data_IF_215627431341
#
_entry.id   IF_215627431341
#
_cell.length_a   1.000
_cell.length_b   1.000
_cell.length_c   1.000
_cell.angle_alpha   90.00
_cell.angle_beta   90.00
_cell.angle_gamma   90.00
#
_symmetry.space_group_name_H-M   'P 1'
#
loop_
_entity.id
_entity.type
_entity.pdbx_description
1 polymer ?
#
# COMPACT_ATOMS: atom_id res chain seq x y z
N UNK A 1 27.45 -55.25 -32.84
CA UNK A 1 26.51 -54.77 -32.77
C UNK A 1 26.07 -54.30 -31.22
N UNK A 2 26.34 -53.20 -30.72
CA UNK A 2 26.08 -53.13 -29.21
C UNK A 2 26.52 -51.67 -28.56
N UNK A 3 25.82 -50.56 -29.02
CA UNK A 3 25.78 -49.41 -28.23
C UNK A 3 24.66 -48.59 -28.72
N UNK A 4 24.17 -47.51 -27.52
CA UNK A 4 23.03 -46.32 -28.30
C UNK A 4 21.31 -46.93 -27.81
N UNK A 5 21.51 -47.44 -26.55
CA UNK A 5 19.47 -47.57 -26.61
C UNK A 5 19.66 -47.21 -25.07
N UNK A 6 20.35 -45.94 -24.63
CA UNK A 6 20.54 -45.75 -22.92
C UNK A 6 20.18 -44.20 -22.76
N UNK A 7 19.73 -43.13 -23.55
CA UNK A 7 19.74 -41.94 -23.33
C UNK A 7 18.13 -41.07 -23.75
N UNK A 8 17.13 -41.25 -23.56
CA UNK A 8 15.80 -40.82 -23.65
C UNK A 8 14.85 -40.58 -21.97
N UNK A 9 15.37 -41.27 -21.01
CA UNK A 9 14.67 -41.51 -20.21
C UNK A 9 15.01 -40.71 -19.18
N UNK A 10 15.48 -39.46 -19.44
CA UNK A 10 15.79 -38.11 -18.48
C UNK A 10 15.26 -37.18 -18.48
N UNK A 11 14.73 -36.43 -19.95
CA UNK A 11 14.13 -35.41 -20.31
C UNK A 11 12.74 -35.05 -19.84
N UNK A 12 12.35 -35.59 -19.38
CA UNK A 12 10.57 -35.74 -19.68
C UNK A 12 10.22 -35.39 -18.17
N UNK A 13 11.21 -35.65 -17.14
CA UNK A 13 10.75 -35.26 -15.69
C UNK A 13 11.13 -33.52 -15.32
N UNK A 14 11.23 -32.77 -16.09
CA UNK A 14 11.63 -31.66 -16.03
C UNK A 14 10.65 -30.75 -16.48
N UNK A 15 9.46 -31.30 -17.41
CA UNK A 15 8.77 -30.80 -17.76
C UNK A 15 7.39 -30.52 -16.34
N UNK A 16 7.17 -30.79 -15.55
CA UNK A 16 6.54 -30.84 -14.59
C UNK A 16 6.64 -30.22 -13.46
N UNK A 17 7.14 -29.13 -13.45
CA UNK A 17 7.31 -27.83 -12.57
C UNK A 17 6.25 -26.81 -13.00
N UNK A 18 4.95 -27.12 -13.66
CA UNK A 18 4.03 -26.79 -13.55
C UNK A 18 4.45 -25.65 -11.99
N UNK A 19 4.56 -24.55 -11.93
CA UNK A 19 4.37 -23.87 -10.81
C UNK A 19 3.31 -23.70 -10.86
N UNK A 20 2.46 -24.15 -9.70
CA UNK A 20 1.32 -24.56 -9.00
C UNK A 20 0.51 -22.69 -8.42
N UNK A 21 0.49 -22.35 -9.91
CA UNK A 21 -0.24 -20.82 -9.60
C UNK A 21 -1.88 -21.05 -8.45
N UNK A 22 -1.53 -20.57 -7.04
CA UNK A 22 -3.02 -20.44 -6.38
C UNK A 22 -3.43 -19.71 -6.74
N UNK A 23 -5.03 -20.34 -7.12
CA UNK A 23 -6.60 -20.02 -7.82
C UNK A 23 -6.70 -18.17 -7.66
N UNK A 24 -6.92 -17.97 -8.55
CA UNK A 24 -7.67 -16.36 -8.57
C UNK A 24 -8.17 -16.05 -7.59
N UNK A 25 -7.72 -14.84 -6.95
CA UNK A 25 -8.64 -14.25 -5.55
C UNK A 25 -9.96 -13.45 -5.91
N UNK A 26 -11.02 -13.75 -5.89
CA UNK A 26 -11.97 -13.13 -6.13
C UNK A 26 -12.35 -12.05 -5.05
N UNK A 27 -12.34 -10.80 -5.57
CA UNK A 27 -12.61 -9.59 -4.60
C UNK A 27 -14.18 -8.82 -5.34
N UNK A 28 -14.79 -8.56 -4.16
CA UNK A 28 -16.11 -7.50 -4.09
C UNK A 28 -15.34 -5.79 -3.92
N UNK A 29 -14.63 -5.72 -3.32
CA UNK A 29 -13.85 -4.44 -3.13
C UNK A 29 -12.73 -4.41 -2.57
N UNK A 30 -12.40 -3.15 -3.07
CA UNK A 30 -10.66 -2.97 -2.56
C UNK A 30 -10.32 -1.47 -2.67
N UNK A 31 -9.42 -1.12 -1.46
CA UNK A 31 -8.94 0.75 -1.76
C UNK A 31 -8.36 0.78 -0.92
N UNK A 32 -8.13 1.89 -0.37
CA UNK A 32 -7.60 2.02 0.51
C UNK A 32 -7.98 3.74 1.33
N UNK A 33 -7.74 4.03 2.54
CA UNK A 33 -8.21 5.36 3.30
C UNK A 33 -6.85 5.55 4.50
N UNK A 34 -6.81 7.02 4.75
CA UNK A 34 -6.48 7.05 6.18
C UNK A 34 -6.96 7.52 7.05
N UNK A 35 -7.18 6.69 8.41
CA UNK A 35 -7.89 6.93 9.66
C UNK A 35 -7.35 7.25 10.81
N UNK A 36 -8.12 7.93 11.61
CA UNK A 36 -7.57 8.98 12.86
C UNK A 36 -6.30 10.38 12.48
N UNK A 37 -5.44 10.50 13.34
CA UNK A 37 -4.61 11.29 12.95
C UNK A 37 -4.94 12.44 13.69
N UNK A 38 -4.15 13.88 13.98
CA UNK A 38 -4.34 14.92 14.27
C UNK A 38 -3.59 16.00 12.79
N UNK A 39 -4.68 17.21 13.89
CA UNK A 39 -4.29 18.68 12.93
C UNK A 39 -3.43 19.62 13.54
N UNK A 40 -2.14 19.83 13.02
CA UNK A 40 -1.13 20.78 13.92
C UNK A 40 -1.45 21.95 12.99
N UNK A 41 -1.45 23.61 13.47
CA UNK A 41 -1.63 24.46 12.85
C UNK A 41 -0.96 25.39 13.33
N UNK A 42 -0.19 26.08 12.51
CA UNK A 42 0.97 26.98 12.66
C UNK A 42 0.15 28.15 13.37
N UNK A 43 0.89 28.72 14.34
CA UNK A 43 0.39 30.40 15.19
C UNK A 43 0.22 31.21 13.54
N UNK A 44 -1.18 32.30 13.67
CA UNK A 44 -0.77 33.10 12.60
C UNK A 44 -2.26 32.51 12.22
N UNK A 45 -2.82 33.37 11.15
CA UNK A 45 -3.96 33.61 10.20
C UNK A 45 -3.42 32.88 8.74
N UNK A 46 -4.27 32.16 8.47
CA UNK A 46 -3.99 31.46 7.30
C UNK A 46 -4.11 32.49 5.65
N UNK A 47 -3.32 32.65 5.23
CA UNK A 47 -3.05 33.84 4.06
C UNK A 47 -3.06 32.89 2.68
N UNK A 48 -4.28 32.74 2.09
CA UNK A 48 -3.93 31.77 0.81
C UNK A 48 -3.42 32.45 -0.38
N UNK A 49 -3.41 34.33 -0.44
CA UNK A 49 -3.21 35.13 -1.15
C UNK A 49 -2.30 36.11 -0.58
N UNK A 50 -0.91 35.77 -0.41
CA UNK A 50 -0.37 37.05 0.67
C UNK A 50 -0.21 38.32 -0.11
N UNK A 51 -0.10 39.36 0.35
CA UNK A 51 -0.04 40.46 -0.37
C UNK A 51 0.62 40.72 -1.41
N UNK A 52 2.21 40.45 -1.36
CA UNK A 52 3.12 40.66 -1.89
C UNK A 52 2.74 39.64 -3.46
N UNK A 53 1.79 38.72 -3.76
CA UNK A 53 1.34 38.31 -4.55
C UNK A 53 0.18 38.85 -5.50
N UNK A 54 -0.19 39.68 -4.74
CA UNK A 54 -1.69 40.58 -5.14
C UNK A 54 -1.72 41.36 -6.45
N UNK A 55 -2.58 41.03 -7.27
CA UNK A 55 -2.74 42.16 -8.58
C UNK A 55 -1.29 42.01 -9.41
N UNK A 56 -0.60 40.98 -9.66
CA UNK A 56 0.98 40.63 -10.16
C UNK A 56 0.35 39.86 -10.77
N UNK A 57 1.10 39.10 -12.13
CA UNK A 57 1.26 38.79 -12.99
C UNK A 57 1.86 37.37 -12.69
N UNK A 58 3.12 38.22 -12.21
CA UNK A 58 4.37 37.06 -12.03
C UNK A 58 5.10 37.40 -10.70
N UNK A 59 5.59 36.53 -9.67
CA UNK A 59 6.01 37.24 -8.37
C UNK A 59 7.55 35.74 -8.19
N UNK A 60 8.19 36.09 -7.18
CA UNK A 60 9.53 35.05 -7.08
C UNK A 60 8.62 33.99 -6.17
N UNK A 61 9.10 32.97 -6.08
CA UNK A 61 8.88 31.74 -5.46
C UNK A 61 9.16 31.99 -4.12
N UNK A 62 10.48 32.41 -3.93
CA UNK A 62 10.61 32.41 -2.46
C UNK A 62 10.57 33.90 -1.60
N UNK A 63 9.68 34.68 -2.10
CA UNK A 63 9.16 35.72 -1.42
C UNK A 63 8.14 35.44 -1.59
N UNK A 64 6.90 35.35 -1.71
CA UNK A 64 5.78 33.99 -1.62
C UNK A 64 5.43 33.16 -0.80
N UNK A 65 6.61 32.13 -0.83
CA UNK A 65 6.50 31.40 0.10
C UNK A 65 7.27 31.70 1.45
N UNK A 66 8.36 32.67 1.55
CA UNK A 66 8.25 33.62 2.97
C UNK A 66 7.57 34.33 3.89
N UNK A 67 6.66 34.84 2.82
CA UNK A 67 5.28 35.79 3.06
C UNK A 67 3.98 34.63 3.51
N UNK A 68 4.09 33.21 3.22
CA UNK A 68 3.32 32.62 3.77
C UNK A 68 3.44 31.87 4.84
N UNK A 69 4.39 31.72 4.93
CA UNK A 69 5.35 30.98 6.31
C UNK A 69 5.11 31.81 7.62
N UNK A 70 5.46 33.47 7.03
CA UNK A 70 5.49 34.53 8.57
C UNK A 70 4.03 34.55 8.50
N UNK A 71 3.11 34.32 7.30
CA UNK A 71 1.31 35.03 7.76
C UNK A 71 0.77 33.79 8.96
N UNK A 72 1.55 32.52 9.15
CA UNK A 72 0.98 31.48 9.77
C UNK A 72 -0.47 30.81 9.38
N UNK A 73 -0.98 29.93 10.24
CA UNK A 73 -2.32 29.48 9.98
C UNK A 73 -2.05 28.18 9.27
N UNK A 74 -0.87 27.53 8.70
CA UNK A 74 -1.40 26.44 8.01
C UNK A 74 -1.26 25.44 8.75
N UNK A 75 -1.66 24.23 7.98
CA UNK A 75 -2.30 23.33 8.91
C UNK A 75 -1.54 22.04 8.61
N UNK A 76 -0.57 21.02 8.97
CA UNK A 76 0.09 19.96 9.19
C UNK A 76 -1.26 18.94 9.76
N UNK A 77 -1.22 17.79 8.70
CA UNK A 77 -2.29 16.85 9.13
C UNK A 77 -1.13 15.33 9.36
N UNK A 78 -1.24 14.86 10.46
CA UNK A 78 -0.49 13.83 10.74
C UNK A 78 -0.95 13.42 12.12
N UNK A 79 -0.18 11.66 12.26
CA UNK A 79 -0.31 10.78 13.02
C UNK A 79 -1.60 9.99 12.68
N UNK A 80 -1.96 9.70 11.51
CA UNK A 80 -3.28 8.84 11.18
C UNK A 80 -2.27 7.48 10.30
N UNK A 81 -3.00 6.47 10.53
CA UNK A 81 -2.88 4.95 10.19
C UNK A 81 -2.97 5.12 8.32
N UNK A 82 -2.50 4.74 7.97
CA UNK A 82 -2.72 4.18 6.54
C UNK A 82 -3.49 3.01 6.49
N UNK A 83 -4.86 2.47 5.68
CA UNK A 83 -5.34 1.11 5.47
C UNK A 83 -5.42 0.57 4.26
N UNK A 84 -4.90 -0.34 3.57
CA UNK A 84 -5.34 -0.98 2.24
C UNK A 84 -5.90 -2.59 2.82
N UNK A 85 -7.41 -1.89 2.49
CA UNK A 85 -8.37 -3.00 2.53
C UNK A 85 -8.95 -3.91 1.30
N UNK A 86 -9.11 -5.45 1.70
CA UNK A 86 -9.81 -6.05 0.31
C UNK A 86 -10.87 -7.10 1.09
N UNK A 87 -12.07 -6.66 0.21
CA UNK A 87 -13.13 -7.47 0.68
C UNK A 87 -13.61 -8.71 -0.68
N UNK A 88 -13.43 -9.84 0.03
CA UNK A 88 -13.76 -11.26 -0.65
C UNK A 88 -15.35 -11.11 -1.56
N UNK A 89 -15.39 -11.96 -2.24
CA UNK A 89 -17.01 -12.19 -2.60
C UNK A 89 -18.16 -13.01 -2.04
N UNK A 90 -17.74 -13.52 -1.11
CA UNK A 90 -18.28 -14.11 -0.31
C UNK A 90 -17.46 -14.29 1.61
N UNK A 91 -17.73 -12.76 2.02
CA UNK A 91 -17.14 -12.54 3.18
C UNK A 91 -17.65 -13.30 4.35
N UNK A 92 -16.84 -13.45 4.97
CA UNK A 92 -17.02 -13.84 6.86
C UNK A 92 -17.53 -12.55 7.45
N UNK A 93 -18.11 -12.57 8.72
CA UNK A 93 -18.84 -11.36 9.21
C UNK A 93 -17.94 -10.66 9.74
N UNK A 94 -16.81 -11.29 10.21
CA UNK A 94 -15.59 -10.64 11.42
C UNK A 94 -14.77 -10.12 10.14
N UNK A 95 -13.93 -8.76 9.90
CA UNK A 95 -12.68 -8.55 9.43
C UNK A 95 -11.51 -9.00 10.34
N UNK A 96 -10.25 -9.01 9.39
CA UNK A 96 -8.84 -9.11 10.21
C UNK A 96 -8.41 -7.57 9.78
N UNK A 97 -7.68 -7.27 11.06
CA UNK A 97 -7.14 -6.07 11.17
C UNK A 97 -5.75 -6.43 11.57
N UNK A 98 -4.66 -5.97 10.58
CA UNK A 98 -3.16 -6.92 10.85
C UNK A 98 -2.22 -5.42 11.34
N UNK A 99 -1.90 -5.47 12.32
CA UNK A 99 -0.82 -4.05 12.85
C UNK A 99 0.28 -4.69 12.98
N UNK A 100 1.31 -4.43 12.11
CA UNK A 100 2.59 -4.58 12.15
C UNK A 100 3.34 -4.02 13.29
N UNK A 101 4.82 -4.45 13.84
CA UNK A 101 5.54 -4.49 14.68
C UNK A 101 6.21 -3.34 14.31
N UNK A 102 7.74 -3.03 15.22
CA UNK A 102 8.90 -1.92 15.14
C UNK A 102 9.45 -2.11 13.73
N UNK A 103 9.68 -0.63 13.08
CA UNK A 103 10.64 -1.02 11.82
C UNK A 103 10.41 -1.60 10.88
N UNK A 104 8.58 -1.89 10.81
CA UNK A 104 7.99 -2.39 9.53
C UNK A 104 6.57 -2.14 9.12
N UNK A 105 6.04 -2.35 8.50
CA UNK A 105 4.87 -1.86 7.58
C UNK A 105 4.17 -2.72 7.20
N UNK A 106 2.81 -2.70 6.81
CA UNK A 106 1.83 -3.55 6.19
C UNK A 106 2.36 -4.61 5.04
N UNK A 107 3.68 -4.49 4.68
CA UNK A 107 4.47 -5.30 4.04
C UNK A 107 4.67 -6.49 5.17
N UNK A 108 4.84 -6.54 6.27
CA UNK A 108 4.74 -7.68 7.32
C UNK A 108 3.76 -8.49 6.68
N UNK A 109 2.76 -8.54 6.58
CA UNK A 109 1.44 -9.24 5.78
C UNK A 109 1.04 -9.51 4.67
N UNK A 110 2.15 -8.95 3.54
CA UNK A 110 1.91 -9.47 2.23
C UNK A 110 2.61 -10.29 1.57
N UNK A 111 3.17 -10.30 0.45
CA UNK A 111 4.01 -11.42 0.00
C UNK A 111 5.60 -11.77 0.79
N UNK A 112 6.09 -12.63 1.50
CA UNK A 112 7.01 -12.99 2.17
C UNK A 112 8.67 -13.06 1.34
N UNK A 113 9.27 -12.56 1.91
CA UNK A 113 10.48 -12.55 1.39
C UNK A 113 10.94 -13.01 0.50
N UNK A 114 10.83 -13.94 -0.01
CA UNK A 114 11.11 -15.26 -0.66
C UNK A 114 9.68 -15.54 -1.47
N UNK A 115 9.12 -14.99 -1.85
CA UNK A 115 7.92 -14.50 -2.91
C UNK A 115 6.39 -15.59 -2.64
N UNK A 116 6.26 -16.55 -1.15
CA UNK A 116 5.45 -16.80 -0.85
C UNK A 116 4.00 -16.04 -1.01
N UNK A 117 2.89 -16.51 -0.84
CA UNK A 117 1.95 -15.92 -0.26
C UNK A 117 1.86 -15.56 1.27
N UNK A 118 1.61 -14.09 1.62
CA UNK A 118 1.78 -13.58 3.00
C UNK A 118 -0.02 -13.65 3.55
N UNK A 119 -0.11 -13.75 4.79
CA UNK A 119 -1.44 -13.27 5.52
C UNK A 119 -2.42 -12.82 5.05
N UNK A 120 -1.90 -11.81 4.28
CA UNK A 120 -3.25 -10.91 3.02
C UNK A 120 -3.62 -11.61 2.26
N UNK A 121 -3.32 -12.05 1.38
CA UNK A 121 -3.81 -13.29 0.52
C UNK A 121 -4.17 -14.82 0.72
N UNK A 122 -3.67 -14.81 1.84
CA UNK A 122 -4.14 -16.38 2.52
C UNK A 122 -5.30 -16.25 3.44
N UNK A 123 -5.53 -14.89 4.00
CA UNK A 123 -7.01 -15.11 4.89
C UNK A 123 -8.06 -14.23 3.68
N UNK A 124 -7.40 -13.73 2.89
CA UNK A 124 -8.29 -13.54 1.77
C UNK A 124 -9.33 -14.41 1.16
N UNK A 125 -8.31 -15.54 0.56
CA UNK A 125 -8.64 -16.93 0.34
C UNK A 125 -9.60 -17.63 1.00
N UNK A 126 -9.37 -16.95 2.52
CA UNK A 126 -10.10 -17.78 3.37
C UNK A 126 -11.63 -16.99 3.34
N UNK A 127 -11.87 -16.25 3.02
CA UNK A 127 -12.94 -15.78 2.86
C UNK A 127 -13.12 -14.30 4.06
N UNK A 128 -11.90 -14.25 4.31
CA UNK A 128 -11.81 -12.81 5.46
C UNK A 128 -11.81 -11.37 5.04
N UNK A 129 -12.48 -10.38 4.80
CA UNK A 129 -11.98 -9.24 4.93
C UNK A 129 -11.15 -8.99 5.35
N UNK A 130 -9.95 -8.35 4.94
CA UNK A 130 -8.48 -7.80 5.30
C UNK A 130 -8.36 -6.56 5.16
N UNK A 131 -7.63 -5.95 6.59
CA UNK A 131 -7.46 -4.52 6.57
C UNK A 131 -5.80 -4.33 7.11
N UNK A 132 -4.97 -4.40 6.53
CA UNK A 132 -3.48 -3.88 6.43
C UNK A 132 -3.23 -2.38 6.79
#
# INVERSE_FOLDING_TARGET
MKKSAKLSLILTACAMAVQSFAAPLSIEQQGSFAVGGTVKTSEGTYQPLPEIAKGKTSNNFMDVFSASIQAGGQTLHGDHATVFYQIPTNPRPYPLVFLHGAGQSMRTWQTTPDGHEGFQNIFLRKNYPVYC
#
